data_IF_047731521626
#
_entry.id   IF_047731521626
#
_cell.length_a   1.000
_cell.length_b   1.000
_cell.length_c   1.000
_cell.angle_alpha   90.00
_cell.angle_beta   90.00
_cell.angle_gamma   90.00
#
_symmetry.space_group_name_H-M   'P 1'
#
loop_
_entity.id
_entity.type
_entity.pdbx_description
1 polymer ?
#
# COMPACT_ATOMS: atom_id res chain seq x y z
N UNK A 1 2.59 24.85 -49.58
CA UNK A 1 2.53 26.35 -49.68
C UNK A 1 4.14 27.08 -49.58
N UNK A 2 5.15 26.61 -50.51
CA UNK A 2 6.45 27.50 -50.38
C UNK A 2 6.26 28.77 -50.26
N UNK A 3 7.40 29.30 -49.25
CA UNK A 3 7.70 30.54 -48.21
C UNK A 3 7.52 32.12 -48.54
N UNK A 4 7.55 32.40 -47.76
CA UNK A 4 7.54 34.23 -47.82
C UNK A 4 8.95 34.78 -47.17
N UNK A 5 9.45 35.59 -48.23
CA UNK A 5 11.03 35.65 -48.27
C UNK A 5 10.75 37.23 -47.88
N UNK A 6 11.59 37.50 -46.64
CA UNK A 6 11.78 38.70 -46.10
C UNK A 6 12.68 39.65 -46.78
N UNK A 7 12.13 40.73 -47.33
CA UNK A 7 12.88 41.49 -47.99
C UNK A 7 13.62 42.40 -47.42
N UNK A 8 15.12 43.00 -47.44
CA UNK A 8 15.70 43.87 -46.45
C UNK A 8 15.95 44.66 -47.80
N UNK A 9 15.71 46.14 -47.43
CA UNK A 9 15.77 47.42 -48.46
C UNK A 9 17.19 47.43 -48.76
N UNK A 10 17.95 47.33 -49.51
CA UNK A 10 19.03 48.16 -50.00
C UNK A 10 19.00 50.04 -49.87
N UNK A 11 20.07 50.72 -49.03
CA UNK A 11 19.95 51.88 -49.58
C UNK A 11 21.17 52.12 -50.23
N UNK A 12 21.32 52.16 -51.45
CA UNK A 12 21.99 52.89 -52.16
C UNK A 12 22.92 54.31 -52.14
N UNK A 13 24.16 54.17 -51.47
CA UNK A 13 24.62 55.85 -51.43
C UNK A 13 25.61 56.00 -51.98
N UNK A 14 25.93 55.96 -53.69
CA UNK A 14 26.54 56.49 -54.49
C UNK A 14 28.06 57.29 -53.92
N UNK A 15 29.47 57.39 -54.41
CA UNK A 15 30.27 57.95 -54.97
C UNK A 15 31.62 56.74 -54.92
N UNK A 16 32.20 56.40 -56.17
CA UNK A 16 32.99 56.91 -57.25
C UNK A 16 34.00 57.56 -56.71
N UNK A 17 35.12 56.38 -57.35
CA UNK A 17 36.55 57.31 -57.44
C UNK A 17 37.29 57.19 -56.69
N UNK A 18 38.79 56.08 -56.64
CA UNK A 18 39.90 56.53 -55.88
C UNK A 18 40.30 55.31 -56.17
N UNK A 19 40.36 54.23 -57.24
CA UNK A 19 41.06 53.48 -57.44
C UNK A 19 42.56 54.17 -57.98
N UNK A 20 43.40 54.48 -57.85
CA UNK A 20 44.75 54.61 -58.69
C UNK A 20 45.56 55.10 -57.54
N UNK A 21 46.67 53.90 -57.61
CA UNK A 21 47.82 54.23 -56.39
C UNK A 21 47.85 53.29 -55.39
N UNK A 22 48.05 52.46 -55.17
CA UNK A 22 49.60 52.24 -54.37
C UNK A 22 49.41 50.06 -54.62
N UNK A 23 49.74 49.25 -55.65
CA UNK A 23 50.01 47.95 -55.90
C UNK A 23 50.90 47.64 -54.89
N UNK A 24 52.06 47.74 -54.63
CA UNK A 24 53.73 47.14 -53.94
C UNK A 24 53.48 47.50 -52.67
N UNK A 25 52.20 48.02 -52.07
CA UNK A 25 52.50 48.02 -50.62
C UNK A 25 51.28 46.78 -50.13
N UNK A 26 50.30 46.66 -50.92
CA UNK A 26 49.77 45.64 -50.21
C UNK A 26 50.41 44.34 -50.41
N UNK A 27 51.36 44.05 -51.33
CA UNK A 27 51.89 42.90 -51.22
C UNK A 27 52.80 42.74 -50.37
N UNK A 28 53.76 43.79 -49.99
CA UNK A 28 54.67 43.72 -48.99
C UNK A 28 53.68 43.57 -47.33
N UNK A 29 52.20 44.29 -47.75
CA UNK A 29 51.55 44.32 -46.12
C UNK A 29 51.52 42.61 -45.80
N UNK A 30 50.55 42.05 -46.94
CA UNK A 30 50.83 40.20 -47.05
C UNK A 30 51.39 39.71 -46.67
N UNK A 31 52.59 39.97 -47.01
CA UNK A 31 54.37 39.03 -46.51
C UNK A 31 54.59 39.57 -45.36
N UNK A 32 54.66 40.13 -44.79
CA UNK A 32 54.94 40.67 -43.63
C UNK A 32 53.85 39.81 -42.43
N UNK A 33 52.29 39.91 -42.97
CA UNK A 33 51.14 39.05 -42.04
C UNK A 33 51.21 37.68 -42.19
N UNK A 34 51.88 37.20 -43.56
CA UNK A 34 51.62 36.06 -43.70
C UNK A 34 53.28 35.30 -42.82
N UNK A 35 54.30 36.22 -43.10
CA UNK A 35 55.32 35.56 -41.99
C UNK A 35 54.75 35.53 -40.54
N UNK A 36 53.82 36.75 -39.74
CA UNK A 36 53.94 37.11 -38.75
C UNK A 36 52.70 35.66 -38.14
N UNK A 37 51.83 35.33 -39.15
CA UNK A 37 50.88 33.92 -39.11
C UNK A 37 51.55 32.80 -39.08
N UNK A 38 52.26 32.57 -39.84
CA UNK A 38 53.24 31.12 -39.92
C UNK A 38 54.14 31.28 -38.49
N UNK A 39 54.74 32.53 -38.23
CA UNK A 39 55.39 32.41 -36.72
C UNK A 39 54.54 32.26 -35.76
N UNK A 40 53.35 32.75 -35.83
CA UNK A 40 52.48 32.31 -34.64
C UNK A 40 51.97 31.32 -34.13
N UNK A 41 51.40 30.44 -36.20
CA UNK A 41 50.92 29.37 -36.10
C UNK A 41 52.12 28.26 -35.70
N UNK A 42 53.20 28.51 -36.25
CA UNK A 42 54.29 27.72 -35.85
C UNK A 42 54.94 27.33 -34.22
N UNK A 43 54.45 28.42 -33.17
CA UNK A 43 54.44 28.78 -31.85
C UNK A 43 53.05 27.82 -31.39
N UNK A 44 52.25 27.50 -31.92
CA UNK A 44 50.74 27.39 -31.36
C UNK A 44 51.19 25.68 -31.19
N UNK A 45 51.66 25.37 -32.97
CA UNK A 45 51.82 24.38 -32.94
C UNK A 45 53.45 23.54 -31.78
N UNK A 46 54.12 24.10 -31.91
CA UNK A 46 55.31 24.29 -30.82
C UNK A 46 54.48 23.88 -29.63
N UNK A 47 53.78 25.15 -28.53
CA UNK A 47 53.02 25.22 -28.01
C UNK A 47 51.87 23.23 -27.28
N UNK A 48 51.67 23.48 -28.21
CA UNK A 48 50.33 21.88 -28.25
C UNK A 48 51.21 20.90 -28.34
N UNK A 49 52.27 20.79 -28.81
CA UNK A 49 53.28 19.95 -29.13
C UNK A 49 54.42 19.91 -27.36
N UNK A 50 54.44 20.33 -26.96
CA UNK A 50 55.26 20.47 -25.55
C UNK A 50 54.48 20.06 -24.89
N UNK A 51 52.65 20.48 -24.98
CA UNK A 51 51.46 20.25 -23.99
C UNK A 51 51.54 18.27 -23.93
N UNK A 52 51.60 17.95 -25.26
CA UNK A 52 51.22 16.31 -24.83
C UNK A 52 52.29 15.87 -24.54
N UNK A 53 53.72 16.23 -25.08
CA UNK A 53 55.09 15.64 -24.25
C UNK A 53 54.23 15.48 -22.76
N UNK A 54 54.19 16.71 -22.39
CA UNK A 54 54.00 16.92 -20.41
C UNK A 54 53.13 16.14 -19.54
N UNK A 55 51.77 15.99 -21.11
CA UNK A 55 50.75 14.48 -20.56
C UNK A 55 51.25 13.73 -20.47
N UNK A 56 52.09 12.91 -21.61
CA UNK A 56 52.76 11.78 -21.72
C UNK A 56 53.69 10.99 -20.48
N UNK A 57 54.36 12.19 -19.61
CA UNK A 57 55.63 12.09 -18.93
C UNK A 57 54.59 12.42 -17.24
N UNK A 58 53.75 12.85 -17.39
CA UNK A 58 52.73 12.82 -16.02
C UNK A 58 52.20 11.17 -16.15
N UNK A 59 52.15 10.25 -17.30
CA UNK A 59 51.14 9.41 -17.00
C UNK A 59 52.03 8.12 -16.99
N UNK A 60 53.51 8.33 -17.31
CA UNK A 60 54.08 7.02 -17.20
C UNK A 60 55.32 7.48 -15.53
N UNK A 61 55.41 5.98 -14.85
CA UNK A 61 55.97 5.74 -14.02
C UNK A 61 57.75 5.82 -14.66
N UNK A 62 58.43 7.11 -14.10
CA UNK A 62 59.75 7.51 -14.33
C UNK A 62 60.41 6.96 -13.54
N UNK A 63 60.19 6.81 -12.25
CA UNK A 63 60.99 5.76 -11.53
C UNK A 63 61.06 4.12 -11.23
N UNK A 64 60.46 3.29 -11.86
CA UNK A 64 60.02 2.48 -12.82
C UNK A 64 60.68 1.98 -13.85
N UNK A 65 60.84 3.27 -14.44
CA UNK A 65 61.39 3.11 -15.75
C UNK A 65 63.14 3.58 -15.83
N UNK A 66 63.55 3.83 -14.91
CA UNK A 66 64.79 4.16 -14.28
C UNK A 66 64.89 2.80 -13.33
N UNK A 67 64.26 2.08 -12.98
CA UNK A 67 64.15 0.53 -11.80
C UNK A 67 64.71 1.55 -10.71
N UNK A 68 64.57 2.27 -10.15
CA UNK A 68 64.94 3.16 -8.39
C UNK A 68 63.59 3.16 -8.19
N UNK A 69 63.96 3.39 -6.84
CA UNK A 69 62.87 3.68 -5.50
C UNK A 69 62.23 5.41 -5.95
N UNK A 70 61.23 5.84 -5.52
CA UNK A 70 60.92 7.21 -5.40
C UNK A 70 61.82 8.09 -4.48
N UNK A 71 61.80 7.42 -3.32
CA UNK A 71 63.42 7.70 -2.18
C UNK A 71 64.72 7.87 -3.10
N UNK A 72 65.37 7.70 -4.25
CA UNK A 72 66.22 7.62 -4.26
C UNK A 72 66.58 8.59 -4.93
N UNK A 73 68.13 9.06 -4.67
CA UNK A 73 69.09 10.45 -4.66
C UNK A 73 69.03 10.75 -6.14
N UNK A 74 69.77 12.05 -6.47
CA UNK A 74 69.90 12.50 -8.00
C UNK A 74 71.29 11.41 -8.38
N UNK A 75 71.96 11.02 -7.63
CA UNK A 75 73.24 10.76 -7.96
C UNK A 75 72.91 8.81 -8.27
N UNK A 76 72.02 8.39 -7.49
CA UNK A 76 71.57 6.84 -7.97
C UNK A 76 70.91 7.27 -9.69
N UNK A 77 69.89 7.97 -9.30
CA UNK A 77 68.99 8.65 -10.52
C UNK A 77 70.14 8.27 -11.80
N UNK A 78 70.91 9.14 -11.80
CA UNK A 78 72.14 9.77 -12.90
C UNK A 78 73.09 7.98 -13.06
N UNK A 79 73.38 7.48 -11.58
CA UNK A 79 73.89 6.51 -12.34
C UNK A 79 73.32 4.82 -12.89
N UNK A 80 71.88 4.97 -12.76
CA UNK A 80 70.90 3.86 -13.22
C UNK A 80 70.79 4.27 -14.12
N UNK A 81 70.64 5.65 -14.60
CA UNK A 81 70.53 6.46 -16.49
C UNK A 81 71.23 5.50 -17.03
N UNK A 82 72.85 6.02 -16.60
CA UNK A 82 74.27 5.56 -17.34
C UNK A 82 74.15 4.13 -17.64
N UNK A 83 73.40 3.61 -16.74
CA UNK A 83 73.28 1.59 -17.38
C UNK A 83 72.47 1.38 -17.74
N UNK A 84 71.43 2.19 -18.03
CA UNK A 84 70.15 1.86 -19.01
C UNK A 84 70.50 2.28 -20.03
N UNK A 85 70.78 3.38 -20.38
CA UNK A 85 71.16 3.95 -21.74
C UNK A 85 72.23 3.27 -22.12
N UNK A 86 73.16 2.80 -21.40
CA UNK A 86 74.19 2.16 -22.45
C UNK A 86 73.69 0.96 -23.07
N UNK A 87 72.70 -0.24 -22.54
CA UNK A 87 72.16 -1.44 -22.72
C UNK A 87 70.84 -0.66 -23.93
N UNK A 88 70.60 0.25 -23.73
CA UNK A 88 69.41 0.81 -24.84
C UNK A 88 70.01 1.51 -25.88
N UNK A 89 71.25 1.75 -26.14
CA UNK A 89 71.77 2.67 -26.71
C UNK A 89 71.64 2.42 -28.43
N UNK A 90 71.40 3.37 -29.19
CA UNK A 90 70.57 3.34 -31.02
C UNK A 90 71.89 2.58 -31.37
N UNK A 91 73.09 2.93 -31.26
CA UNK A 91 74.17 2.51 -31.85
C UNK A 91 74.66 1.08 -31.56
N UNK A 92 74.65 0.47 -30.56
CA UNK A 92 74.75 -0.95 -30.07
C UNK A 92 73.50 -1.53 -30.44
N UNK A 93 72.12 -1.48 -30.52
CA UNK A 93 70.96 -1.68 -31.03
C UNK A 93 70.26 -1.30 -32.50
N UNK A 94 71.25 -1.12 -33.44
CA UNK A 94 70.52 -0.70 -34.80
C UNK A 94 69.13 -1.78 -35.26
N UNK A 95 69.00 -2.69 -35.13
CA UNK A 95 68.04 -3.54 -35.27
C UNK A 95 66.85 -3.67 -34.74
N UNK A 96 66.88 -2.85 -33.37
CA UNK A 96 65.79 -2.89 -32.47
C UNK A 96 65.34 -1.35 -32.43
N UNK A 97 63.91 -1.06 -33.45
CA UNK A 97 63.15 0.23 -32.57
C UNK A 97 63.03 0.62 -32.03
N UNK A 98 62.29 -0.11 -30.37
CA UNK A 98 61.95 -0.30 -29.03
C UNK A 98 63.50 0.48 -28.30
N UNK A 99 64.77 -0.15 -28.83
CA UNK A 99 65.73 0.16 -28.01
C UNK A 99 65.57 2.36 -28.45
N UNK A 100 65.49 2.76 -29.64
CA UNK A 100 65.17 4.29 -29.77
C UNK A 100 64.63 4.70 -28.48
N UNK A 101 63.44 4.06 -28.98
CA UNK A 101 61.93 4.72 -28.27
C UNK A 101 62.26 4.62 -26.65
N UNK A 102 62.83 3.31 -25.96
CA UNK A 102 63.32 3.47 -24.49
C UNK A 102 64.34 4.24 -23.93
N UNK A 103 65.36 4.25 -25.06
CA UNK A 103 66.50 5.59 -24.72
C UNK A 103 65.82 6.91 -24.60
N UNK A 104 64.69 7.25 -25.43
CA UNK A 104 64.25 9.00 -25.57
C UNK A 104 63.27 8.74 -24.48
N UNK A 105 62.39 7.81 -23.80
CA UNK A 105 62.11 7.95 -22.62
C UNK A 105 63.08 8.25 -21.38
N UNK A 106 63.90 7.39 -21.55
CA UNK A 106 65.30 7.05 -20.31
C UNK A 106 66.01 8.55 -20.27
N UNK A 107 65.53 9.36 -21.32
CA UNK A 107 66.27 10.63 -21.34
C UNK A 107 65.15 11.50 -20.67
N UNK A 108 63.98 11.76 -21.05
CA UNK A 108 63.26 12.35 -20.55
C UNK A 108 62.72 12.18 -19.27
N UNK A 109 62.81 10.83 -18.77
CA UNK A 109 63.03 10.30 -17.25
C UNK A 109 64.31 11.08 -16.08
N UNK A 110 65.01 10.98 -16.79
CA UNK A 110 66.29 11.81 -16.23
C UNK A 110 66.28 13.32 -16.30
N UNK A 111 65.56 13.83 -17.69
CA UNK A 111 65.68 15.19 -17.32
C UNK A 111 64.71 15.96 -16.59
N UNK A 112 63.35 15.28 -16.01
CA UNK A 112 62.50 15.25 -14.84
C UNK A 112 62.99 14.97 -13.41
N UNK A 113 63.59 13.68 -13.42
CA UNK A 113 63.97 13.66 -12.41
C UNK A 113 65.22 13.84 -11.73
N UNK A 114 66.19 14.81 -12.63
CA UNK A 114 67.34 15.49 -12.86
C UNK A 114 67.18 16.55 -11.78
N UNK A 115 66.08 17.28 -12.61
CA UNK A 115 65.85 18.95 -12.03
C UNK A 115 65.06 18.61 -10.51
N UNK A 116 65.36 19.85 -9.52
CA UNK A 116 64.31 19.90 -8.17
C UNK A 116 63.06 19.89 -8.23
N UNK A 117 62.68 20.82 -9.34
CA UNK A 117 61.21 21.70 -9.40
C UNK A 117 60.35 20.91 -9.65
N UNK A 118 61.21 20.25 -11.07
CA UNK A 118 60.05 19.28 -12.02
C UNK A 118 60.23 18.04 -11.40
N UNK A 119 60.91 17.47 -10.67
CA UNK A 119 60.75 16.27 -9.84
C UNK A 119 59.83 16.24 -8.86
N UNK A 120 59.94 17.49 -8.48
CA UNK A 120 58.57 18.12 -7.05
C UNK A 120 57.15 17.88 -7.79
N UNK A 121 57.24 18.92 -8.94
CA UNK A 121 55.63 18.82 -9.68
C UNK A 121 55.57 17.69 -9.86
N UNK A 122 55.95 16.31 -10.37
CA UNK A 122 55.96 15.66 -10.80
C UNK A 122 55.47 14.52 -9.37
N UNK A 123 56.29 14.27 -8.71
CA UNK A 123 56.09 13.46 -6.95
C UNK A 123 54.44 14.27 -6.19
N UNK A 124 53.96 15.56 -6.50
CA UNK A 124 53.13 15.99 -5.98
C UNK A 124 52.08 15.35 -6.92
N UNK A 125 51.84 15.21 -8.45
CA UNK A 125 50.60 15.11 -9.27
C UNK A 125 50.45 13.35 -9.07
N UNK A 126 51.52 12.80 -9.34
CA UNK A 126 51.46 11.26 -8.72
C UNK A 126 50.72 11.01 -7.20
N UNK A 127 50.87 11.84 -6.52
CA UNK A 127 50.82 11.71 -5.04
C UNK A 127 49.17 11.53 -5.01
N UNK A 128 48.38 12.91 -5.68
CA UNK A 128 47.11 13.64 -6.42
C UNK A 128 46.86 12.44 -7.08
N UNK A 129 47.22 11.87 -7.81
CA UNK A 129 46.68 10.65 -8.68
C UNK A 129 46.34 9.37 -7.22
N UNK A 130 47.27 9.05 -6.77
CA UNK A 130 46.97 8.05 -5.55
C UNK A 130 46.19 7.95 -5.26
N UNK A 131 45.91 9.55 -4.21
CA UNK A 131 44.91 9.44 -3.70
C UNK A 131 43.42 10.08 -4.25
N UNK A 132 42.96 10.24 -5.29
CA UNK A 132 42.07 10.67 -6.29
C UNK A 132 41.39 9.16 -6.53
N UNK A 133 42.77 8.22 -6.58
CA UNK A 133 42.30 7.13 -6.90
C UNK A 133 41.66 5.98 -5.51
N UNK A 134 42.57 6.18 -4.54
CA UNK A 134 41.79 5.67 -3.30
C UNK A 134 40.86 6.35 -2.56
N UNK A 135 40.10 7.61 -3.10
CA UNK A 135 38.65 8.17 -3.09
C UNK A 135 37.74 7.83 -3.52
N UNK A 136 38.10 7.44 -4.91
CA UNK A 136 37.52 6.91 -5.65
C UNK A 136 36.93 4.88 -5.61
N UNK A 137 37.52 4.24 -5.25
CA UNK A 137 37.51 3.05 -4.67
C UNK A 137 37.23 3.32 -3.07
N UNK A 138 36.98 3.86 -2.63
CA UNK A 138 36.17 4.28 -1.48
C UNK A 138 35.02 4.39 -1.23
N UNK A 139 34.61 5.30 -2.41
CA UNK A 139 33.55 5.68 -2.39
C UNK A 139 32.16 4.50 -3.82
N UNK A 140 33.71 3.81 -4.27
CA UNK A 140 32.79 2.90 -4.89
C UNK A 140 32.54 1.35 -4.27
N UNK A 141 33.54 0.97 -3.32
CA UNK A 141 33.11 0.28 -2.23
C UNK A 141 31.91 0.67 -1.20
N UNK A 142 32.06 1.81 -0.89
CA UNK A 142 30.29 2.08 0.00
C UNK A 142 29.19 2.58 -1.53
N UNK A 143 28.99 2.42 -2.33
CA UNK A 143 27.70 2.51 -3.67
C UNK A 143 27.82 0.84 -3.68
N UNK A 144 28.89 -0.03 -3.74
CA UNK A 144 28.44 -1.22 -3.63
C UNK A 144 27.66 -2.25 -3.01
N UNK A 145 28.22 -1.74 -1.40
CA UNK A 145 27.90 -1.42 0.05
C UNK A 145 26.06 -1.26 -0.03
N UNK A 146 26.39 -0.03 -0.53
CA UNK A 146 24.61 0.45 -0.30
C UNK A 146 23.73 -0.13 -1.19
N UNK A 147 24.06 0.05 -2.81
CA UNK A 147 23.43 -1.04 -3.54
C UNK A 147 22.80 -2.95 -3.08
N UNK A 148 23.93 -3.52 -2.36
CA UNK A 148 24.07 -4.72 -2.13
C UNK A 148 22.54 -4.57 -0.35
N UNK A 149 22.43 -3.44 0.05
CA UNK A 149 21.89 -3.96 1.26
C UNK A 149 20.49 -3.43 0.68
N UNK A 150 20.37 -2.45 0.01
CA UNK A 150 19.39 -2.38 -1.02
C UNK A 150 18.38 -3.32 -1.40
N UNK A 151 19.06 -3.83 -2.49
CA UNK A 151 18.53 -5.10 -2.54
C UNK A 151 18.10 -5.97 -2.15
N UNK A 152 18.95 -6.54 -0.95
CA UNK A 152 18.82 -7.43 -0.07
C UNK A 152 16.88 -6.98 1.01
N UNK A 153 17.11 -5.48 1.19
CA UNK A 153 15.81 -4.76 1.51
C UNK A 153 14.89 -5.22 0.75
N UNK A 154 14.58 -4.90 -0.21
CA UNK A 154 13.71 -5.10 -1.23
C UNK A 154 13.49 -6.68 -1.67
N UNK A 155 14.80 -7.55 -2.12
CA UNK A 155 13.96 -8.98 -2.06
C UNK A 155 13.21 -9.53 -0.84
N UNK A 156 13.63 -9.07 0.43
CA UNK A 156 12.81 -9.08 1.90
C UNK A 156 11.49 -8.93 1.58
N UNK A 157 11.12 -7.84 1.38
CA UNK A 157 9.94 -7.10 0.89
C UNK A 157 9.69 -7.64 0.33
N UNK A 158 9.50 -8.32 -1.12
CA UNK A 158 8.86 -9.00 -2.13
C UNK A 158 8.52 -10.23 -1.47
N UNK A 159 9.96 -10.86 -0.64
CA UNK A 159 9.63 -12.15 -0.04
C UNK A 159 8.06 -12.09 0.56
N UNK A 160 8.33 -11.21 1.46
CA UNK A 160 7.06 -10.95 2.36
C UNK A 160 5.84 -10.59 1.90
N UNK A 161 5.91 -9.57 0.88
CA UNK A 161 4.35 -9.26 -0.23
C UNK A 161 3.89 -10.91 -0.38
N UNK A 162 4.81 -11.28 -1.36
CA UNK A 162 4.63 -12.65 -1.86
C UNK A 162 3.98 -14.29 -1.03
N UNK A 163 4.14 -13.63 0.42
CA UNK A 163 3.53 -14.58 1.57
C UNK A 163 2.51 -14.11 2.01
N UNK A 164 2.33 -12.84 1.81
CA UNK A 164 1.15 -12.15 2.30
C UNK A 164 0.04 -12.42 1.17
N UNK A 165 0.19 -12.47 -0.10
CA UNK A 165 -0.37 -12.54 -1.39
C UNK A 165 -0.99 -14.09 -0.66
N UNK A 166 -0.42 -15.04 -0.86
CA UNK A 166 -0.12 -16.30 -0.57
C UNK A 166 -1.42 -16.80 0.23
N UNK A 167 -1.14 -16.00 1.56
CA UNK A 167 -1.93 -16.34 2.45
C UNK A 167 -3.54 -15.87 2.31
N UNK A 168 -3.42 -14.79 1.88
CA UNK A 168 -4.87 -13.85 1.49
C UNK A 168 -5.58 -14.63 0.26
N UNK A 169 -4.80 -15.47 -0.43
CA UNK A 169 -5.83 -16.32 -1.42
C UNK A 169 -6.15 -17.85 -0.51
N UNK A 170 -5.34 -18.18 -0.10
CA UNK A 170 -5.56 -19.16 0.79
C UNK A 170 -6.90 -19.10 1.70
N UNK A 171 -6.70 -18.18 2.50
CA UNK A 171 -8.13 -17.35 3.42
C UNK A 171 -9.15 -17.36 2.70
N UNK A 172 -9.14 -16.39 1.16
CA UNK A 172 -10.34 -16.52 0.21
C UNK A 172 -10.93 -18.01 0.09
N UNK A 173 -9.78 -18.66 -0.22
CA UNK A 173 -10.55 -19.75 -0.96
C UNK A 173 -11.19 -20.80 0.42
N UNK A 174 -10.47 -20.57 1.38
CA UNK A 174 -11.72 -21.19 2.80
C UNK A 174 -12.80 -20.69 3.34
N UNK A 175 -12.73 -19.23 3.30
CA UNK A 175 -13.85 -18.56 3.41
C UNK A 175 -14.75 -18.52 2.30
N UNK A 176 -14.61 -18.48 0.59
CA UNK A 176 -15.39 -19.51 0.07
C UNK A 176 -16.11 -20.94 -0.03
N UNK A 177 -15.30 -21.56 0.40
CA UNK A 177 -15.14 -23.28 1.00
C UNK A 177 -16.36 -23.00 1.67
N UNK A 178 -16.23 -22.48 2.93
CA UNK A 178 -17.11 -22.61 4.78
C UNK A 178 -18.28 -21.60 3.92
N UNK A 179 -18.35 -20.81 2.74
CA UNK A 179 -20.13 -19.81 2.83
C UNK A 179 -20.44 -21.36 1.72
N UNK A 180 -20.03 -22.09 1.20
CA UNK A 180 -20.87 -22.90 0.24
C UNK A 180 -21.15 -23.99 0.68
N UNK A 181 -20.35 -24.35 1.78
CA UNK A 181 -20.91 -25.15 2.63
C UNK A 181 -22.00 -24.87 3.68
N UNK A 182 -22.27 -23.73 4.05
CA UNK A 182 -22.65 -22.98 5.00
C UNK A 182 -24.10 -22.98 4.25
N UNK A 183 -24.26 -22.90 3.01
CA UNK A 183 -25.37 -22.22 2.04
C UNK A 183 -25.96 -23.35 1.61
N UNK A 184 -25.43 -24.64 1.68
CA UNK A 184 -25.45 -25.99 1.03
C UNK A 184 -26.71 -26.28 2.32
N UNK A 185 -26.08 -26.49 3.48
CA UNK A 185 -26.73 -26.74 4.55
C UNK A 185 -27.88 -26.06 4.91
N UNK A 186 -27.78 -24.57 4.63
CA UNK A 186 -29.28 -23.71 4.72
C UNK A 186 -30.26 -24.31 4.27
N UNK A 187 -29.55 -24.18 2.23
CA UNK A 187 -30.75 -24.88 1.19
C UNK A 187 -31.39 -26.06 1.59
N UNK A 188 -30.26 -27.41 2.48
CA UNK A 188 -31.15 -28.65 2.58
C UNK A 188 -32.29 -28.07 4.14
N UNK A 189 -31.90 -27.88 4.94
CA UNK A 189 -32.91 -27.17 6.30
C UNK A 189 -33.87 -26.40 5.52
N UNK A 190 -34.17 -25.63 4.76
CA UNK A 190 -35.23 -25.07 4.03
C UNK A 190 -35.88 -26.37 3.02
N UNK A 191 -35.13 -27.07 2.48
CA UNK A 191 -35.73 -27.93 1.58
C UNK A 191 -36.80 -28.78 2.43
N UNK A 192 -36.09 -29.36 3.51
CA UNK A 192 -36.89 -30.42 4.53
C UNK A 192 -38.19 -29.50 5.36
N UNK A 193 -37.78 -28.41 5.56
CA UNK A 193 -39.01 -27.48 6.22
C UNK A 193 -40.20 -27.36 5.21
N UNK A 194 -39.90 -26.57 4.13
CA UNK A 194 -41.21 -26.76 2.73
C UNK A 194 -41.57 -28.45 3.04
N UNK A 195 -40.89 -29.10 2.77
CA UNK A 195 -41.32 -30.48 2.62
C UNK A 195 -42.20 -30.51 3.84
N UNK A 196 -42.06 -30.64 5.19
CA UNK A 196 -42.62 -30.79 6.58
C UNK A 196 -44.10 -29.75 6.49
N UNK A 197 -44.20 -28.71 5.68
CA UNK A 197 -45.24 -28.29 5.92
C UNK A 197 -46.06 -28.60 4.39
N UNK A 198 -45.62 -28.93 3.46
CA UNK A 198 -46.39 -29.81 2.10
C UNK A 198 -46.65 -30.85 2.69
N UNK A 199 -46.50 -31.73 3.54
CA UNK A 199 -47.21 -32.87 4.31
C UNK A 199 -48.35 -32.60 5.00
N UNK A 200 -47.81 -31.85 5.91
CA UNK A 200 -48.60 -31.25 7.19
C UNK A 200 -49.90 -30.90 6.40
N UNK A 201 -49.94 -30.01 5.52
CA UNK A 201 -50.53 -29.35 4.33
C UNK A 201 -51.72 -30.39 3.62
N UNK A 202 -51.31 -31.71 2.86
CA UNK A 202 -51.50 -32.59 2.61
C UNK A 202 -52.35 -33.62 3.66
N UNK A 203 -51.97 -33.66 4.47
CA UNK A 203 -52.42 -34.50 5.79
C UNK A 203 -53.48 -33.89 6.53
N UNK A 204 -53.57 -32.48 6.61
CA UNK A 204 -54.52 -31.58 6.29
C UNK A 204 -55.62 -31.82 5.57
N UNK A 205 -55.33 -31.93 4.21
CA UNK A 205 -56.45 -31.85 3.33
C UNK A 205 -57.13 -33.46 3.26
N UNK A 206 -56.37 -34.87 3.53
CA UNK A 206 -56.89 -36.12 3.44
C UNK A 206 -57.67 -36.20 4.81
N UNK A 207 -57.10 -35.92 6.14
CA UNK A 207 -58.25 -36.40 7.07
C UNK A 207 -59.02 -35.14 6.82
N UNK A 208 -60.11 -35.22 6.18
CA UNK A 208 -61.73 -34.55 5.92
C UNK A 208 -62.42 -34.57 7.21
N UNK A 209 -61.67 -33.48 8.05
CA UNK A 209 -62.58 -32.66 9.03
C UNK A 209 -63.30 -31.43 8.40
N UNK A 210 -64.66 -31.44 8.19
CA UNK A 210 -65.25 -30.32 8.11
C UNK A 210 -65.49 -30.26 9.84
N UNK A 211 -64.58 -29.00 10.23
CA UNK A 211 -65.19 -28.45 11.63
C UNK A 211 -63.69 -28.49 12.22
N UNK A 212 -63.92 -27.17 12.83
CA UNK A 212 -63.07 -26.20 13.96
C UNK A 212 -62.54 -25.08 13.52
N UNK A 213 -63.07 -23.87 13.71
CA UNK A 213 -62.39 -22.65 14.20
C UNK A 213 -61.52 -23.12 15.74
N UNK A 214 -60.04 -22.72 15.28
CA UNK A 214 -59.36 -22.67 16.63
C UNK A 214 -58.04 -21.87 16.15
N UNK A 215 -57.28 -21.20 16.90
CA UNK A 215 -58.38 -19.88 18.17
C UNK A 215 -58.54 -18.50 17.36
N UNK A 216 -58.84 -17.87 16.86
CA UNK A 216 -58.61 -16.39 16.85
C UNK A 216 -58.91 -16.24 18.62
N UNK A 217 -57.22 -15.71 18.67
CA UNK A 217 -57.00 -15.06 19.87
C UNK A 217 -57.34 -13.48 19.85
N UNK A 218 -58.29 -13.15 20.98
CA UNK A 218 -59.02 -11.71 20.79
C UNK A 218 -58.23 -10.79 20.74
N UNK A 219 -58.29 -9.73 19.75
CA UNK A 219 -58.10 -8.74 19.79
C UNK A 219 -58.72 -7.48 20.09
N UNK A 220 -58.33 -6.73 20.74
CA UNK A 220 -58.98 -5.59 21.35
C UNK A 220 -58.45 -4.46 20.58
N UNK A 221 -59.21 -3.08 20.58
CA UNK A 221 -59.17 -2.03 19.48
C UNK A 221 -58.57 -0.83 20.84
N UNK A 222 -57.61 -0.42 20.86
CA UNK A 222 -57.78 0.57 22.01
C UNK A 222 -57.63 2.44 21.66
N UNK A 223 -58.26 3.14 21.89
CA UNK A 223 -58.26 4.61 21.28
C UNK A 223 -58.55 5.16 22.64
N UNK A 224 -57.65 6.52 22.85
CA UNK A 224 -57.85 7.40 23.71
C UNK A 224 -57.47 8.76 22.72
N UNK A 225 -57.64 9.95 23.50
CA UNK A 225 -57.30 11.16 22.97
C UNK A 225 -55.90 11.47 22.88
N UNK A 226 -55.46 12.41 21.63
CA UNK A 226 -54.06 12.50 21.91
C UNK A 226 -54.50 14.61 20.71
N UNK A 227 -53.28 14.87 21.36
CA UNK A 227 -53.66 16.56 20.48
C UNK A 227 -52.20 16.19 19.02
N UNK A 228 -52.71 16.83 18.41
CA UNK A 228 -51.60 17.01 17.25
C UNK A 228 -49.98 16.98 17.29
N UNK A 229 -50.02 18.16 18.37
CA UNK A 229 -48.19 18.27 18.26
C UNK A 229 -48.06 17.68 19.73
N UNK A 230 -49.01 16.39 20.40
CA UNK A 230 -48.40 15.79 21.67
C UNK A 230 -47.23 14.66 21.27
N UNK A 231 -46.01 15.24 21.52
CA UNK A 231 -44.78 14.11 21.06
C UNK A 231 -45.28 12.92 22.47
N UNK A 232 -45.96 12.71 23.59
CA UNK A 232 -45.82 11.63 24.49
C UNK A 232 -47.14 11.10 24.34
N UNK A 233 -47.72 11.48 23.00
CA UNK A 233 -48.74 10.51 22.29
C UNK A 233 -49.97 10.02 23.48
N UNK A 234 -50.61 11.31 24.31
CA UNK A 234 -51.80 10.88 25.13
C UNK A 234 -51.06 10.80 26.62
N UNK A 235 -49.81 10.33 26.60
CA UNK A 235 -49.53 9.51 27.90
C UNK A 235 -48.94 8.39 27.72
N UNK A 236 -49.66 7.52 26.88
CA UNK A 236 -49.32 6.38 26.81
C UNK A 236 -48.50 5.52 25.63
N UNK A 237 -47.24 5.20 26.10
CA UNK A 237 -46.33 4.46 25.48
C UNK A 237 -46.68 2.52 25.00
N UNK A 238 -46.21 2.25 24.70
CA UNK A 238 -45.94 1.12 24.63
C UNK A 238 -46.05 -0.14 26.11
N UNK A 239 -45.44 1.10 26.63
CA UNK A 239 -44.19 -0.22 27.85
C UNK A 239 -46.07 0.28 28.93
N UNK A 240 -46.75 1.06 29.01
CA UNK A 240 -47.65 2.35 29.66
C UNK A 240 -48.58 1.31 29.48
N UNK A 241 -48.97 1.06 28.11
CA UNK A 241 -50.46 0.04 27.79
C UNK A 241 -49.95 -1.40 28.08
N UNK A 242 -48.84 -1.84 27.92
CA UNK A 242 -48.32 -3.14 28.48
C UNK A 242 -48.67 -3.54 29.83
N UNK A 243 -47.99 -2.42 30.83
CA UNK A 243 -48.40 -2.60 32.23
C UNK A 243 -49.61 -2.58 32.63
N UNK A 244 -50.34 -1.53 31.96
CA UNK A 244 -52.03 -1.55 32.53
C UNK A 244 -52.12 -3.06 31.89
N UNK A 245 -52.54 -3.47 30.80
CA UNK A 245 -53.21 -4.43 30.16
C UNK A 245 -52.40 -5.94 30.47
N UNK A 246 -51.68 -6.17 30.85
CA UNK A 246 -50.99 -7.22 31.68
C UNK A 246 -51.70 -7.71 33.23
N UNK A 247 -51.91 -6.75 33.70
CA UNK A 247 -52.90 -7.05 34.93
C UNK A 247 -54.36 -7.82 34.59
N UNK A 248 -54.57 -8.14 33.80
CA UNK A 248 -55.88 -8.75 33.36
C UNK A 248 -55.93 -10.16 32.38
N UNK A 249 -54.07 -9.67 32.35
CA UNK A 249 -53.96 -11.59 31.79
C UNK A 249 -52.89 -11.56 30.70
N UNK A 250 -52.42 -12.40 30.13
CA UNK A 250 -50.97 -12.63 29.46
C UNK A 250 -51.20 -12.09 27.77
N UNK A 251 -50.82 -10.71 27.47
CA UNK A 251 -50.58 -9.82 26.20
C UNK A 251 -49.60 -10.82 25.23
N UNK A 252 -49.81 -11.15 24.47
CA UNK A 252 -49.69 -11.85 23.07
C UNK A 252 -48.89 -10.68 22.22
N UNK A 253 -49.44 -9.94 21.85
CA UNK A 253 -49.07 -8.56 20.70
C UNK A 253 -49.95 -7.06 21.46
N UNK A 254 -48.87 -6.56 21.55
CA UNK A 254 -49.56 -5.26 21.15
C UNK A 254 -48.38 -3.93 20.55
N UNK A 255 -49.24 -3.31 19.56
CA UNK A 255 -49.00 -2.28 18.15
C UNK A 255 -49.61 -1.29 18.98
N UNK A 256 -48.70 -0.41 18.89
CA UNK A 256 -49.18 1.22 19.16
C UNK A 256 -48.79 1.77 17.35
N UNK A 257 -49.98 2.04 17.20
CA UNK A 257 -50.51 2.75 15.78
C UNK A 257 -49.32 4.19 15.58
N UNK A 258 -48.34 3.60 14.66
CA UNK A 258 -47.28 4.89 14.57
C UNK A 258 -47.60 5.91 13.56
N UNK A 259 -48.52 5.02 12.42
CA UNK A 259 -49.27 6.46 11.59
C UNK A 259 -50.50 6.94 12.35
N UNK A 260 -51.18 6.55 13.23
CA UNK A 260 -52.34 7.70 13.22
C UNK A 260 -52.52 7.46 15.37
N UNK A 261 -51.33 8.58 15.55
CA UNK A 261 -51.37 9.13 17.21
C UNK A 261 -52.58 8.73 18.15
N UNK A 262 -52.55 8.47 19.31
CA UNK A 262 -53.80 7.92 20.07
C UNK A 262 -54.77 6.45 19.52
N UNK A 263 -53.83 5.42 19.25
CA UNK A 263 -54.51 4.11 19.19
C UNK A 263 -53.74 2.99 19.23
N UNK A 264 -54.12 1.77 19.44
CA UNK A 264 -53.33 0.28 19.87
C UNK A 264 -54.38 -0.52 19.37
N UNK A 265 -53.52 -1.76 19.23
CA UNK A 265 -54.52 -3.06 19.12
C UNK A 265 -53.69 -3.81 19.86
N UNK A 266 -54.39 -4.87 20.71
CA UNK A 266 -53.77 -5.67 21.63
C UNK A 266 -54.29 -7.18 21.81
N UNK A 267 -53.83 -7.72 21.43
CA UNK A 267 -53.83 -9.27 21.36
C UNK A 267 -53.87 -9.79 22.38
N UNK A 268 -54.81 -10.76 23.25
CA UNK A 268 -54.35 -11.24 24.54
C UNK A 268 -54.63 -13.11 24.11
N UNK A 269 -54.04 -13.57 25.18
CA UNK A 269 -53.70 -14.84 24.95
C UNK A 269 -55.09 -15.43 25.60
N UNK A 270 -56.12 -15.16 26.24
CA UNK A 270 -57.43 -15.47 26.38
C UNK A 270 -58.41 -14.69 26.30
N UNK A 271 -59.71 -15.22 26.01
CA UNK A 271 -61.07 -14.51 25.35
C UNK A 271 -61.23 -13.62 26.95
N UNK A 272 -60.92 -14.41 28.58
CA UNK A 272 -61.38 -14.31 29.61
C UNK A 272 -60.83 -12.98 29.96
N UNK A 273 -59.65 -12.66 29.34
CA UNK A 273 -58.47 -11.55 29.81
C UNK A 273 -59.09 -10.21 28.67
N UNK A 274 -59.14 -10.68 27.84
CA UNK A 274 -59.73 -9.35 26.89
C UNK A 274 -61.23 -8.72 27.42
N UNK A 275 -62.13 -9.77 27.93
CA UNK A 275 -63.49 -9.04 28.44
C UNK A 275 -62.81 -8.58 30.13
N UNK A 276 -62.03 -8.94 30.63
CA UNK A 276 -61.88 -8.40 31.42
C UNK A 276 -61.46 -6.83 31.92
N UNK A 277 -60.25 -6.68 30.51
CA UNK A 277 -59.67 -5.18 30.44
C UNK A 277 -60.52 -4.66 29.38
N UNK A 278 -61.66 -5.20 28.86
CA UNK A 278 -62.72 -4.22 28.17
C UNK A 278 -63.70 -4.13 29.56
N UNK A 279 -64.08 -4.81 30.31
CA UNK A 279 -64.68 -4.20 31.43
C UNK A 279 -64.31 -2.59 32.67
N UNK A 280 -63.12 -3.24 32.83
CA UNK A 280 -62.12 -2.74 34.12
C UNK A 280 -61.11 -1.59 33.85
N UNK A 281 -60.94 -1.56 33.05
CA UNK A 281 -59.93 -0.66 32.27
C UNK A 281 -60.30 0.68 32.06
N UNK A 282 -59.92 1.41 32.55
CA UNK A 282 -60.17 3.04 32.41
C UNK A 282 -59.04 3.81 31.68
N UNK A 283 -57.96 3.63 32.03
CA UNK A 283 -56.77 3.51 31.56
C UNK A 283 -55.96 4.69 32.22
N UNK A 284 -55.23 6.16 32.51
CA UNK A 284 -54.83 6.68 33.10
C UNK A 284 -55.98 7.95 33.39
N UNK A 285 -56.04 8.48 34.75
CA UNK A 285 -56.84 8.84 35.36
C UNK A 285 -57.08 10.48 34.41
N UNK A 286 -56.24 11.28 33.71
CA UNK A 286 -55.99 12.21 32.96
C UNK A 286 -56.66 12.08 31.46
N UNK A 287 -56.63 11.17 30.94
CA UNK A 287 -56.97 10.94 29.74
C UNK A 287 -57.86 9.27 29.40
N UNK A 288 -58.79 8.75 30.02
CA UNK A 288 -59.54 7.45 29.43
C UNK A 288 -59.16 7.20 27.95
N UNK A 289 -59.07 5.59 28.14
CA UNK A 289 -58.85 4.53 26.94
C UNK A 289 -60.48 3.86 26.61
N UNK A 290 -60.95 4.54 25.45
CA UNK A 290 -61.60 3.26 24.99
C UNK A 290 -61.39 2.07 24.44
N UNK A 291 -61.95 0.75 24.64
CA UNK A 291 -61.37 -0.36 24.11
C UNK A 291 -62.96 -0.79 23.13
N UNK A 292 -61.91 -2.05 22.38
CA UNK A 292 -63.64 -2.02 21.50
C UNK A 292 -62.81 -3.56 20.73
N UNK A 293 -63.79 -4.62 20.49
CA UNK A 293 -63.74 -5.53 20.09
C UNK A 293 -63.35 -5.65 18.97
N UNK A 294 -62.47 -5.90 18.19
CA UNK A 294 -61.90 -6.58 16.68
C UNK A 294 -61.57 -7.69 15.87
N UNK A 295 -61.31 -8.40 16.86
CA UNK A 295 -61.64 -9.87 16.31
C UNK A 295 -61.42 -11.13 17.83
N UNK A 296 -62.22 -12.02 17.48
CA UNK A 296 -62.91 -12.91 18.87
C UNK A 296 -63.57 -12.50 19.90
N UNK A 297 -64.60 -11.57 19.41
CA UNK A 297 -65.80 -11.25 20.15
C UNK A 297 -66.68 -12.59 20.86
N UNK A 298 -66.56 -12.89 22.27
CA UNK A 298 -67.22 -13.90 22.74
C UNK A 298 -68.86 -13.93 22.19
N UNK A 299 -69.42 -14.80 21.73
CA UNK A 299 -70.87 -15.15 21.52
C UNK A 299 -71.16 -15.84 23.20
N UNK A 300 -72.44 -14.81 23.49
CA UNK A 300 -72.88 -15.40 24.75
C UNK A 300 -73.86 -16.46 24.86
N UNK A 301 -72.60 -17.26 25.46
CA UNK A 301 -72.88 -18.78 25.89
C UNK A 301 -72.39 -18.94 27.56
N UNK A 302 -73.49 -19.54 28.00
CA UNK A 302 -73.25 -19.57 29.68
C UNK A 302 -72.22 -20.35 30.59
N UNK A 303 -72.18 -19.34 31.75
CA UNK A 303 -71.02 -20.32 32.61
C UNK A 303 -70.36 -21.96 32.29
N UNK A 304 -69.42 -22.05 32.21
CA UNK A 304 -68.70 -23.12 33.40
C UNK A 304 -67.23 -22.91 33.04
N UNK A 305 -66.53 -23.07 34.57
CA UNK A 305 -65.96 -23.89 35.16
C UNK A 305 -64.05 -24.35 34.42
N UNK A 306 -63.18 -23.54 34.71
CA UNK A 306 -61.61 -24.12 35.29
C UNK A 306 -60.83 -25.32 34.56
N UNK A 307 -59.34 -24.26 34.36
CA UNK A 307 -58.21 -24.95 34.56
C UNK A 307 -57.45 -25.64 33.71
N UNK A 308 -56.22 -25.16 33.36
CA UNK A 308 -55.06 -26.13 33.58
C UNK A 308 -53.98 -25.45 32.15
N UNK A 309 -52.83 -25.19 32.48
CA UNK A 309 -51.63 -25.08 32.13
C UNK A 309 -51.15 -24.78 30.30
N UNK A 310 -50.12 -23.83 30.39
CA UNK A 310 -49.04 -23.23 29.92
C UNK A 310 -48.52 -23.97 28.60
N UNK A 311 -48.03 -23.23 27.86
CA UNK A 311 -46.49 -23.68 27.31
C UNK A 311 -46.31 -22.82 26.04
N UNK A 312 -45.66 -21.43 26.20
CA UNK A 312 -44.13 -21.15 25.29
C UNK A 312 -44.31 -20.84 23.88
N UNK A 313 -43.69 -20.00 23.74
CA UNK A 313 -43.60 -19.17 22.43
C UNK A 313 -42.42 -19.34 21.80
N UNK A 314 -42.16 -19.41 20.49
CA UNK A 314 -41.05 -19.10 19.51
C UNK A 314 -41.31 -17.83 18.84
N UNK A 315 -40.98 -17.03 18.95
CA UNK A 315 -40.46 -15.55 17.73
C UNK A 315 -39.54 -15.08 17.07
N UNK A 316 -39.59 -15.43 15.57
CA UNK A 316 -38.88 -14.86 14.73
C UNK A 316 -37.29 -13.65 15.22
N UNK A 317 -36.46 -14.63 14.52
CA UNK A 317 -35.53 -13.56 14.19
C UNK A 317 -35.48 -12.49 12.83
N UNK A 318 -35.24 -11.48 12.68
CA UNK A 318 -35.13 -11.08 11.40
C UNK A 318 -34.32 -9.25 11.71
N UNK A 319 -32.74 -10.19 11.84
CA UNK A 319 -31.68 -8.84 11.03
C UNK A 319 -30.49 -9.53 10.86
N UNK A 320 -29.96 -8.99 9.82
CA UNK A 320 -28.60 -9.70 9.12
C UNK A 320 -27.54 -9.18 10.50
N UNK A 321 -27.26 -7.86 11.28
CA UNK A 321 -26.61 -8.02 12.34
C UNK A 321 -26.41 -8.68 13.64
N UNK A 322 -27.63 -9.86 13.83
CA UNK A 322 -27.58 -10.35 14.94
C UNK A 322 -26.88 -11.38 13.69
N UNK A 323 -27.16 -11.88 12.95
CA UNK A 323 -26.46 -13.23 12.40
C UNK A 323 -24.72 -12.67 13.12
N UNK A 324 -24.28 -11.74 12.44
CA UNK A 324 -22.72 -11.45 13.31
C UNK A 324 -22.90 -11.23 14.34
N UNK A 325 -23.60 -10.88 14.96
CA UNK A 325 -23.53 -11.21 16.79
C UNK A 325 -23.39 -12.04 17.38
N UNK A 326 -24.40 -13.05 16.84
CA UNK A 326 -24.13 -14.46 17.32
C UNK A 326 -22.83 -15.43 16.71
N UNK A 327 -22.20 -15.29 15.76
CA UNK A 327 -21.21 -15.94 14.80
C UNK A 327 -20.31 -15.08 15.42
N UNK A 328 -20.05 -13.78 16.01
CA UNK A 328 -19.14 -13.55 17.31
C UNK A 328 -19.14 -13.75 18.19
N UNK A 329 -19.89 -13.96 19.03
CA UNK A 329 -20.18 -14.46 20.06
C UNK A 329 -19.43 -16.23 20.30
N UNK A 330 -20.15 -16.95 19.40
CA UNK A 330 -19.48 -18.17 18.62
C UNK A 330 -18.34 -18.66 19.06
N UNK A 331 -17.74 -17.30 18.26
CA UNK A 331 -16.35 -17.49 17.79
C UNK A 331 -15.52 -17.33 18.98
N UNK A 332 -16.00 -16.56 19.47
CA UNK A 332 -14.87 -16.08 20.90
C UNK A 332 -15.51 -17.25 22.05
N UNK A 333 -16.43 -18.04 22.45
CA UNK A 333 -16.62 -18.85 23.06
C UNK A 333 -15.98 -20.29 22.66
N UNK A 334 -15.41 -20.26 21.44
CA UNK A 334 -14.69 -21.61 20.64
C UNK A 334 -13.13 -20.74 20.86
N UNK A 335 -12.73 -19.92 21.02
CA UNK A 335 -11.45 -19.25 21.29
C UNK A 335 -10.95 -19.69 22.70
N UNK A 336 -12.31 -19.40 23.59
CA UNK A 336 -11.94 -19.24 25.19
C UNK A 336 -11.54 -21.31 25.53
N UNK A 337 -12.73 -22.08 25.03
CA UNK A 337 -12.62 -23.25 24.82
C UNK A 337 -10.92 -23.31 24.09
N UNK A 338 -11.00 -23.64 23.51
CA UNK A 338 -9.34 -23.77 22.67
C UNK A 338 -8.44 -23.98 23.78
N UNK A 339 -7.88 -22.40 24.45
CA UNK A 339 -7.34 -21.75 25.61
C UNK A 339 -7.61 -22.96 26.95
N UNK A 340 -8.75 -23.32 26.80
CA UNK A 340 -9.00 -24.10 28.23
C UNK A 340 -8.24 -25.63 27.70
N UNK A 341 -8.48 -25.54 27.11
CA UNK A 341 -8.01 -27.00 26.46
C UNK A 341 -6.39 -27.22 26.64
N UNK A 342 -6.04 -25.96 26.02
CA UNK A 342 -4.70 -26.16 25.58
C UNK A 342 -4.06 -25.86 27.32
N UNK A 343 -4.59 -25.84 27.98
CA UNK A 343 -3.98 -24.74 29.49
C UNK A 343 -4.37 -26.53 30.17
N UNK A 344 -5.46 -27.35 29.77
CA UNK A 344 -5.13 -28.49 30.53
C UNK A 344 -4.43 -29.80 29.62
N UNK A 345 -3.74 -29.63 28.62
CA UNK A 345 -3.07 -30.28 28.04
C UNK A 345 -1.54 -30.24 28.51
N UNK A 346 -1.30 -28.64 28.96
CA UNK A 346 -0.03 -28.16 29.83
C UNK A 346 0.45 -28.82 31.34
N UNK A 347 -0.99 -28.80 31.71
CA UNK A 347 -0.84 -29.42 33.55
C UNK A 347 -1.02 -31.04 32.90
N UNK A 348 -1.72 -31.35 32.10
CA UNK A 348 -1.70 -32.69 31.97
C UNK A 348 0.17 -33.53 31.35
N UNK A 349 0.75 -33.00 30.72
CA UNK A 349 2.30 -32.80 30.27
C UNK A 349 3.18 -32.61 31.37
N UNK A 350 2.93 -32.01 32.20
CA UNK A 350 3.42 -31.25 33.29
C UNK A 350 3.70 -32.24 34.42
N UNK A 351 2.52 -32.74 35.18
CA UNK A 351 2.13 -34.15 35.90
C UNK A 351 2.68 -35.38 35.32
N UNK A 352 2.84 -35.15 33.93
CA UNK A 352 3.79 -36.68 33.37
C UNK A 352 5.21 -36.59 33.51
N UNK A 353 5.53 -35.34 33.44
CA UNK A 353 6.74 -35.10 33.22
C UNK A 353 7.46 -34.90 34.56
N UNK A 354 6.96 -35.06 35.76
CA UNK A 354 7.39 -34.83 37.08
C UNK A 354 7.20 -36.34 37.87
N UNK A 355 6.23 -37.75 37.19
CA UNK A 355 6.37 -38.92 37.67
C UNK A 355 6.99 -39.59 37.16
#
# INVERSE_FOLDING_TARGET
MRPESFRYHETTTTTNSLNKLDKPLQLFFNFKYYCVYIFVFSLVIHLEKMSGKAKDILQMDLYGLLGVKSSATTKEIKKAYRKKALTCHPDKNPDNPKAAELFHQLSQALEVLADAAARAAYDKVCAAKKQAEERNRKLDDKRKKIKLDLEARERRAEAQSQEDVQITRTLEEEIARLREEGSRQLAEEQRLIREQIQRELEEQRQTGESGGKSGATPKLKLKWKCKKDDEMNGGYSHDILFKLLQKYGDVLNLIVSSKKKGSAVVEFASVRAAELALSNESGLSGNPIKISWLEGKPEPVAEASQSGQFLSSQGSLSNERDYESIVMMRMRQAAERQKLIEQMQREDDDEAAGS
#
